data_IF_763414132989
#
_entry.id   IF_763414132989
#
_cell.length_a   1.000
_cell.length_b   1.000
_cell.length_c   1.000
_cell.angle_alpha   90.00
_cell.angle_beta   90.00
_cell.angle_gamma   90.00
#
_symmetry.space_group_name_H-M   'P 1'
#
loop_
_entity.id
_entity.type
_entity.pdbx_description
1 polymer ?
#
# COMPACT_ATOMS: atom_id res chain seq x y z
N UNK A 1 -31.74 4.63 5.19
CA UNK A 1 -30.48 5.07 5.10
C UNK A 1 -30.08 4.48 3.31
N UNK A 2 -30.48 3.75 2.44
CA UNK A 2 -29.92 3.29 1.23
C UNK A 2 -30.49 4.37 0.14
N UNK A 3 -31.93 4.93 0.49
CA UNK A 3 -32.42 5.77 -0.34
C UNK A 3 -31.41 7.50 -0.44
N UNK A 4 -30.97 7.73 0.84
CA UNK A 4 -30.12 9.19 0.84
C UNK A 4 -29.21 8.56 0.39
N UNK A 5 -27.89 7.83 0.75
CA UNK A 5 -27.06 7.57 -0.18
C UNK A 5 -27.34 7.68 -1.67
N UNK A 6 -28.16 6.91 -2.27
CA UNK A 6 -28.53 7.23 -3.69
C UNK A 6 -28.76 8.73 -4.31
N UNK A 7 -29.46 9.30 -3.40
CA UNK A 7 -29.44 10.52 -3.94
C UNK A 7 -28.74 11.70 -3.73
N UNK A 8 -27.88 11.33 -2.35
CA UNK A 8 -26.72 11.77 -2.22
C UNK A 8 -25.02 11.80 -3.34
N UNK A 9 -24.93 10.48 -3.34
CA UNK A 9 -23.98 9.47 -4.80
C UNK A 9 -24.45 10.28 -5.87
N UNK A 10 -25.65 10.00 -6.62
CA UNK A 10 -26.16 11.11 -7.99
C UNK A 10 -25.81 12.70 -7.65
N UNK A 11 -25.99 13.28 -6.81
CA UNK A 11 -25.25 14.96 -6.60
C UNK A 11 -23.83 14.99 -6.92
N UNK A 12 -23.67 14.01 -5.99
CA UNK A 12 -22.00 14.01 -5.39
C UNK A 12 -20.94 13.86 -6.37
N UNK A 13 -21.29 13.02 -7.48
CA UNK A 13 -20.51 12.82 -8.75
C UNK A 13 -20.15 14.11 -9.72
N UNK A 14 -21.03 14.36 -10.09
CA UNK A 14 -21.22 15.71 -11.06
C UNK A 14 -20.15 16.76 -10.00
N UNK A 15 -20.21 16.47 -8.58
CA UNK A 15 -19.59 18.12 -8.03
C UNK A 15 -18.00 17.67 -7.99
N UNK A 16 -17.79 15.74 -7.74
CA UNK A 16 -16.55 15.49 -7.32
C UNK A 16 -15.95 15.74 -8.57
N UNK A 17 -16.21 15.66 -9.95
CA UNK A 17 -15.88 15.33 -11.41
C UNK A 17 -14.90 16.79 -11.65
N UNK A 18 -16.03 18.09 -11.18
CA UNK A 18 -15.48 19.20 -11.74
C UNK A 18 -15.02 20.36 -10.60
N UNK A 19 -14.68 19.82 -9.56
CA UNK A 19 -13.93 20.09 -8.18
C UNK A 19 -12.71 19.47 -8.51
N UNK A 20 -12.39 18.19 -9.44
CA UNK A 20 -11.38 17.70 -9.32
C UNK A 20 -10.70 17.05 -7.88
N UNK A 21 -11.80 16.32 -6.87
CA UNK A 21 -11.74 15.96 -5.75
C UNK A 21 -11.99 14.57 -5.80
N UNK A 22 -10.87 13.60 -5.03
CA UNK A 22 -11.20 12.22 -4.17
C UNK A 22 -11.85 12.41 -3.34
N UNK A 23 -13.35 11.29 -3.53
CA UNK A 23 -14.16 11.02 -2.33
C UNK A 23 -13.76 9.65 -2.10
N UNK A 24 -12.99 9.14 -0.51
CA UNK A 24 -12.87 8.07 0.13
C UNK A 24 -14.17 7.62 0.96
N UNK A 25 -14.62 6.44 0.60
CA UNK A 25 -15.46 5.90 1.22
C UNK A 25 -15.53 4.74 2.26
N UNK A 26 -14.96 4.34 3.52
CA UNK A 26 -14.79 3.35 4.79
C UNK A 26 -16.51 2.88 4.76
N UNK A 27 -16.04 1.89 4.66
CA UNK A 27 -17.41 0.88 5.11
C UNK A 27 -16.78 -0.33 5.42
N UNK A 28 -17.61 -0.47 6.43
CA UNK A 28 -17.42 -2.32 6.93
C UNK A 28 -18.39 -3.75 6.36
N UNK A 29 -18.07 -4.67 6.07
CA UNK A 29 -18.89 -5.63 5.89
C UNK A 29 -19.25 -6.00 7.02
N UNK A 30 -20.89 -6.89 6.77
CA UNK A 30 -21.76 -7.08 6.91
C UNK A 30 -21.98 -8.34 6.51
N UNK A 31 -22.74 -9.72 7.26
CA UNK A 31 -23.45 -10.75 6.76
C UNK A 31 -24.72 -10.51 6.76
N UNK A 32 -25.39 -11.07 5.38
CA UNK A 32 -26.48 -11.16 4.87
C UNK A 32 -27.57 -12.34 5.73
N UNK A 33 -27.98 -12.08 6.89
CA UNK A 33 -28.86 -13.06 7.19
C UNK A 33 -30.08 -13.90 6.17
N UNK A 34 -29.29 -15.29 5.96
CA UNK A 34 -31.05 -15.84 4.83
C UNK A 34 -29.85 -16.32 3.61
N UNK A 35 -28.83 -16.26 3.42
CA UNK A 35 -28.04 -16.88 2.32
C UNK A 35 -27.34 -17.70 2.19
N UNK A 36 -27.76 -18.52 2.08
CA UNK A 36 -27.59 -20.23 2.00
C UNK A 36 -26.86 -20.94 1.10
N UNK A 37 -26.59 -19.97 -0.17
CA UNK A 37 -25.44 -19.86 -1.14
C UNK A 37 -25.07 -18.97 -1.79
N UNK A 38 -23.07 -19.06 -1.81
CA UNK A 38 -22.66 -17.57 -2.39
C UNK A 38 -22.29 -16.56 -0.88
N UNK A 39 -21.51 -15.59 -1.73
CA UNK A 39 -20.57 -15.04 -0.28
C UNK A 39 -21.97 -14.52 0.33
N UNK A 40 -21.69 -14.31 1.93
CA UNK A 40 -22.83 -14.04 2.42
C UNK A 40 -22.48 -12.31 2.63
N UNK A 41 -21.20 -12.09 2.44
CA UNK A 41 -20.74 -10.61 2.44
C UNK A 41 -21.37 -9.27 1.82
N UNK A 42 -21.93 -8.32 2.57
CA UNK A 42 -22.55 -7.62 2.47
C UNK A 42 -21.75 -6.28 2.69
N UNK A 43 -22.20 -4.92 2.53
CA UNK A 43 -21.50 -3.40 2.84
C UNK A 43 -22.95 -2.51 2.75
N UNK A 44 -22.69 -2.12 3.76
CA UNK A 44 -23.76 -1.12 4.62
C UNK A 44 -23.84 -0.02 3.73
N UNK A 45 -25.33 0.48 3.36
CA UNK A 45 -26.03 1.67 2.68
C UNK A 45 -26.53 1.67 1.35
N UNK A 46 -26.15 0.00 1.08
CA UNK A 46 -27.34 -0.83 -0.46
C UNK A 46 -26.05 -0.44 -1.17
N UNK A 47 -26.85 -1.05 -2.48
CA UNK A 47 -26.26 -0.64 -3.80
C UNK A 47 -25.43 0.44 -4.50
N UNK A 48 -25.66 1.47 -4.00
CA UNK A 48 -25.61 2.68 -5.00
C UNK A 48 -23.55 3.07 -4.75
N UNK A 49 -23.34 2.89 -3.71
CA UNK A 49 -21.82 3.06 -3.42
C UNK A 49 -21.24 1.52 -4.66
N UNK A 50 -21.76 0.94 -4.41
CA UNK A 50 -21.29 -0.43 -5.40
C UNK A 50 -21.18 0.21 -6.67
N UNK A 51 -22.30 1.05 -7.67
CA UNK A 51 -22.33 1.26 -8.79
C UNK A 51 -21.49 2.73 -9.28
N UNK A 52 -21.47 3.48 -8.20
CA UNK A 52 -21.04 4.81 -8.15
C UNK A 52 -19.94 4.88 -8.09
N UNK A 53 -18.84 4.09 -7.18
CA UNK A 53 -17.53 3.95 -7.31
C UNK A 53 -17.09 3.83 -8.04
N UNK A 54 -15.87 4.07 -8.68
CA UNK A 54 -14.56 3.85 -9.87
C UNK A 54 -13.79 2.60 -9.10
N UNK A 55 -13.26 3.23 -7.82
CA UNK A 55 -12.19 2.06 -8.09
C UNK A 55 -13.02 1.40 -6.39
N UNK A 56 -12.85 0.01 -5.79
CA UNK A 56 -13.33 -0.92 -4.40
C UNK A 56 -12.16 -1.42 -4.12
N UNK A 57 -11.58 -1.16 -2.76
CA UNK A 57 -10.65 -1.95 -2.26
C UNK A 57 -10.94 -2.79 -1.20
N UNK A 58 -10.94 -3.62 -1.52
CA UNK A 58 -11.41 -4.52 -0.16
C UNK A 58 -9.94 -5.32 0.82
N UNK A 59 -10.19 -5.11 2.10
CA UNK A 59 -8.67 -4.65 2.67
C UNK A 59 -9.42 -5.78 3.79
N UNK A 60 -8.50 -6.75 3.59
CA UNK A 60 -8.25 -7.93 4.92
C UNK A 60 -7.11 -7.89 5.43
N UNK A 61 -7.56 -8.03 6.71
CA UNK A 61 -5.89 -8.74 7.67
C UNK A 61 -5.76 -10.12 7.19
N UNK A 62 -4.08 -10.42 6.84
CA UNK A 62 -3.87 -11.77 6.48
C UNK A 62 -2.97 -12.31 7.92
N UNK A 63 -2.47 -11.93 8.00
CA UNK A 63 -0.98 -12.82 9.34
C UNK A 63 -0.59 -11.68 10.30
N UNK A 64 -0.24 -11.89 11.42
CA UNK A 64 0.48 -11.05 12.36
C UNK A 64 1.25 -11.46 12.71
N UNK A 65 2.31 -10.25 12.59
CA UNK A 65 4.06 -9.57 12.24
C UNK A 65 3.87 -9.87 13.68
N UNK A 66 5.21 -10.56 14.09
CA UNK A 66 5.40 -10.74 15.45
C UNK A 66 7.54 -10.61 15.42
N UNK A 67 7.87 -9.64 16.40
CA UNK A 67 8.99 -9.90 16.59
C UNK A 67 9.01 -10.27 18.26
N UNK A 68 9.90 -11.63 18.22
CA UNK A 68 10.12 -12.27 19.26
C UNK A 68 8.42 -13.09 19.92
N UNK A 69 7.77 -12.20 21.23
CA UNK A 69 6.82 -12.57 21.84
C UNK A 69 5.86 -11.80 21.46
N UNK A 70 6.19 -10.18 21.08
CA UNK A 70 5.28 -9.17 20.68
C UNK A 70 4.82 -9.45 19.13
N UNK A 71 3.39 -8.85 19.26
CA UNK A 71 2.99 -8.94 17.66
C UNK A 71 2.78 -6.97 17.53
N UNK A 72 4.03 -7.00 16.93
CA UNK A 72 4.51 -5.20 16.51
C UNK A 72 3.67 -4.89 15.08
N UNK A 73 2.62 -6.08 14.85
CA UNK A 73 2.19 -4.97 13.49
C UNK A 73 0.77 -6.06 12.51
N UNK A 74 0.70 -5.99 11.67
CA UNK A 74 -0.18 -6.90 10.59
C UNK A 74 0.36 -7.06 9.60
N UNK A 75 0.19 -8.03 8.94
CA UNK A 75 0.39 -7.98 6.63
C UNK A 75 -1.61 -8.40 6.71
N UNK A 76 -1.10 -7.28 5.83
CA UNK A 76 -2.46 -6.93 5.19
C UNK A 76 -2.72 -7.12 3.69
N UNK A 77 -4.02 -7.47 2.97
CA UNK A 77 -4.17 -7.92 1.60
C UNK A 77 -5.36 -7.10 1.13
N UNK A 78 -4.97 -6.01 0.14
CA UNK A 78 -6.11 -5.43 -0.75
C UNK A 78 -6.33 -5.32 -1.67
N UNK A 79 -7.34 -5.99 -2.20
CA UNK A 79 -8.05 -6.21 -3.28
C UNK A 79 -8.70 -5.26 -4.35
N UNK A 80 -8.38 -5.44 -5.32
CA UNK A 80 -9.54 -4.50 -6.30
C UNK A 80 -10.21 -4.90 -6.97
N UNK A 81 -11.14 -5.44 -6.12
CA UNK A 81 -12.84 -5.71 -6.43
C UNK A 81 -13.46 -5.25 -7.52
N UNK A 82 -13.12 -3.89 -7.72
CA UNK A 82 -13.75 -3.11 -8.92
C UNK A 82 -12.79 -1.78 -9.23
N UNK A 83 -12.68 -1.91 -10.80
CA UNK A 83 -11.54 -0.54 -11.06
C UNK A 83 -11.95 -0.30 -12.71
N UNK A 84 -12.36 0.78 -12.63
CA UNK A 84 -13.01 1.45 -14.30
C UNK A 84 -11.55 1.98 -14.88
N UNK A 85 -10.58 2.09 -14.42
CA UNK A 85 -9.23 2.90 -14.80
C UNK A 85 -8.18 2.19 -14.95
N UNK A 86 -8.24 1.09 -14.63
CA UNK A 86 -7.22 -0.33 -15.08
C UNK A 86 -7.82 -1.89 -14.71
N UNK A 87 -6.81 -2.68 -15.24
CA UNK A 87 -7.65 -3.78 -14.67
C UNK A 87 -8.13 -4.33 -13.83
N UNK A 88 -8.98 -4.89 -13.35
CA UNK A 88 -9.56 -5.35 -11.83
C UNK A 88 -8.74 -6.07 -11.39
N UNK A 89 -8.76 -6.84 -10.33
CA UNK A 89 -8.73 -8.21 -9.21
C UNK A 89 -7.41 -8.09 -9.08
N UNK A 90 -6.27 -7.08 -9.53
CA UNK A 90 -5.08 -7.42 -9.26
C UNK A 90 -5.09 -7.21 -7.48
N UNK A 91 -4.43 -7.88 -6.58
CA UNK A 91 -3.78 -7.66 -5.31
C UNK A 91 -2.42 -7.53 -4.97
N UNK A 92 -2.74 -6.21 -3.90
CA UNK A 92 -1.24 -5.52 -3.31
C UNK A 92 -1.18 -6.38 -1.73
N UNK A 93 -0.08 -6.64 -1.24
CA UNK A 93 0.18 -7.23 0.03
C UNK A 93 1.06 -6.32 0.43
N UNK A 94 0.87 -5.64 1.77
CA UNK A 94 2.00 -4.59 2.50
C UNK A 94 1.68 -4.81 3.73
N UNK A 95 2.59 -4.42 4.83
CA UNK A 95 2.54 -4.78 6.43
C UNK A 95 2.53 -3.27 6.79
N UNK A 96 1.45 -3.50 8.07
CA UNK A 96 0.87 -2.43 8.86
C UNK A 96 1.82 -2.79 9.97
N UNK A 97 2.51 -1.44 10.72
CA UNK A 97 3.40 -1.62 11.67
C UNK A 97 2.55 -0.67 12.57
N UNK A 98 2.18 -1.05 14.06
CA UNK A 98 1.86 0.13 14.95
C UNK A 98 2.56 1.23 15.46
N UNK A 99 1.37 1.86 15.41
CA UNK A 99 2.69 3.97 15.92
C UNK A 99 3.12 3.91 14.10
N UNK A 100 3.65 3.22 13.34
CA UNK A 100 4.26 3.67 11.91
C UNK A 100 3.61 3.68 10.80
N UNK A 101 2.91 2.98 10.84
CA UNK A 101 1.46 2.79 9.95
C UNK A 101 2.39 1.88 8.65
N UNK A 102 2.29 2.08 7.12
CA UNK A 102 2.63 1.30 6.05
C UNK A 102 3.83 1.16 6.30
N UNK A 103 4.57 -0.05 5.89
CA UNK A 103 5.57 0.34 5.56
C UNK A 103 6.41 -0.26 4.12
N UNK A 104 6.99 1.46 3.76
CA UNK A 104 7.05 1.17 2.62
C UNK A 104 8.28 1.05 2.01
N UNK A 105 9.44 0.94 2.94
CA UNK A 105 10.33 0.20 2.76
C UNK A 105 10.93 -1.21 2.77
N UNK A 106 9.56 -2.13 3.54
CA UNK A 106 9.41 -3.49 3.87
C UNK A 106 8.65 -4.16 2.19
N UNK A 107 7.33 -3.10 1.63
CA UNK A 107 7.08 -3.31 0.08
C UNK A 107 8.09 -3.03 -1.07
N UNK A 108 8.99 -1.85 -0.98
CA UNK A 108 10.01 -1.91 -1.85
C UNK A 108 10.90 -3.22 -1.99
N UNK A 109 11.22 -3.77 -0.83
CA UNK A 109 12.08 -5.03 -0.44
C UNK A 109 11.79 -5.76 -1.07
N UNK A 110 10.30 -6.49 -1.04
CA UNK A 110 9.66 -7.55 -1.74
C UNK A 110 9.25 -7.53 -2.92
N UNK A 111 9.08 -6.35 -3.67
CA UNK A 111 9.08 -6.11 -5.09
C UNK A 111 10.57 -5.90 -5.47
N UNK A 112 11.33 -5.44 -4.87
CA UNK A 112 12.47 -6.03 -5.83
C UNK A 112 13.18 -6.97 -5.77
N UNK A 113 13.20 -7.92 -4.35
CA UNK A 113 12.83 -9.39 -4.54
C UNK A 113 12.20 -10.15 -6.21
N UNK A 114 10.67 -9.71 -6.11
CA UNK A 114 10.19 -10.08 -6.63
C UNK A 114 10.77 -9.84 -8.45
N UNK A 115 11.16 -8.66 -8.46
CA UNK A 115 11.37 -8.14 -9.93
C UNK A 115 12.93 -8.55 -10.12
N UNK A 116 13.75 -9.22 -9.21
CA UNK A 116 15.12 -9.76 -9.18
C UNK A 116 16.01 -8.74 -9.14
N UNK A 117 15.55 -7.33 -8.60
CA UNK A 117 16.72 -6.23 -8.62
C UNK A 117 17.60 -6.29 -7.14
N UNK A 118 17.01 -7.30 -6.07
CA UNK A 118 17.47 -8.25 -5.13
C UNK A 118 17.88 -9.41 -5.11
N UNK A 119 18.88 -9.66 -4.95
CA UNK A 119 19.10 -11.38 -4.90
C UNK A 119 18.90 -11.75 -3.40
N UNK A 120 18.14 -12.94 -3.33
CA UNK A 120 18.31 -13.52 -1.79
C UNK A 120 19.27 -14.50 -2.05
N UNK A 121 20.53 -14.61 -1.09
CA UNK A 121 21.09 -15.81 -1.04
C UNK A 121 20.77 -16.73 0.38
N UNK A 122 19.98 -17.25 0.42
CA UNK A 122 19.38 -17.80 2.08
C UNK A 122 18.91 -16.79 2.39
N UNK A 123 19.19 -16.51 3.61
CA UNK A 123 19.00 -15.47 4.84
C UNK A 123 19.67 -13.73 4.21
N UNK A 124 20.30 -13.64 3.27
CA UNK A 124 20.72 -12.62 2.95
C UNK A 124 20.31 -11.83 1.83
N UNK A 125 20.39 -10.98 1.66
CA UNK A 125 19.98 -9.62 0.73
C UNK A 125 20.77 -8.89 0.01
N UNK A 126 21.18 -8.93 -1.09
CA UNK A 126 21.98 -8.50 -1.78
C UNK A 126 21.60 -7.64 -2.73
N UNK A 127 22.03 -6.33 -3.70
CA UNK A 127 21.90 -5.47 -4.06
C UNK A 127 22.87 -5.38 -5.09
N UNK A 128 23.03 -5.85 -6.22
CA UNK A 128 24.39 -5.85 -7.48
C UNK A 128 25.63 -6.84 -5.80
N UNK A 129 26.97 -5.93 -6.44
CA UNK A 129 27.54 -6.02 -5.14
C UNK A 129 27.72 -6.20 -3.89
N UNK A 130 26.63 -5.34 -3.54
CA UNK A 130 26.49 -4.74 -2.09
C UNK A 130 25.11 -5.15 -1.08
N UNK A 131 26.11 -5.44 0.00
CA UNK A 131 24.84 -6.30 1.09
C UNK A 131 24.35 -5.68 1.92
N UNK A 132 22.99 -5.78 1.78
CA UNK A 132 21.69 -4.52 2.43
C UNK A 132 21.65 -5.43 3.61
N UNK A 133 21.87 -6.65 4.30
CA UNK A 133 21.66 -7.18 5.18
C UNK A 133 21.14 -8.72 5.41
N UNK A 134 21.43 -9.18 6.33
CA UNK A 134 21.04 -10.78 6.94
C UNK A 134 19.71 -10.43 7.07
N UNK A 135 18.10 -11.23 6.87
CA UNK A 135 17.47 -11.18 7.13
C UNK A 135 16.67 -10.08 6.43
N UNK A 136 14.95 -10.04 6.98
CA UNK A 136 13.86 -9.11 6.13
C UNK A 136 13.98 -7.60 6.66
N UNK A 137 14.19 -7.62 8.04
CA UNK A 137 14.09 -6.27 9.28
C UNK A 137 15.28 -5.88 8.69
N UNK A 138 16.57 -6.60 9.02
CA UNK A 138 17.91 -5.23 8.53
C UNK A 138 18.14 -5.39 7.13
N UNK A 139 17.55 -5.65 6.15
CA UNK A 139 17.72 -5.19 4.79
C UNK A 139 16.50 -4.28 5.22
N UNK A 140 15.38 -3.94 5.70
CA UNK A 140 14.25 -3.13 5.52
C UNK A 140 15.44 -1.61 6.63
N UNK A 141 15.56 -1.76 7.68
CA UNK A 141 16.44 -0.96 8.16
C UNK A 141 17.06 -0.42 7.50
N UNK A 142 18.20 -1.05 6.85
CA UNK A 142 19.45 -0.49 6.22
C UNK A 142 18.57 0.10 4.80
N UNK A 143 17.45 0.07 4.33
CA UNK A 143 16.71 0.80 2.84
C UNK A 143 15.87 2.48 4.05
N UNK A 144 15.40 2.33 5.31
CA UNK A 144 15.46 2.76 6.12
C UNK A 144 16.08 4.57 6.42
N UNK A 145 17.53 3.55 6.60
CA UNK A 145 18.77 4.73 6.94
C UNK A 145 19.23 5.51 5.81
N UNK A 146 18.73 4.66 4.22
CA UNK A 146 19.68 5.08 2.90
C UNK A 146 18.63 5.42 2.10
N UNK A 147 17.59 6.27 2.56
CA UNK A 147 16.80 7.75 1.54
C UNK A 147 17.04 7.30 -0.03
N UNK A 148 18.42 7.83 -0.89
CA UNK A 148 18.28 7.68 -1.61
C UNK A 148 18.29 6.69 -2.33
N UNK A 149 18.74 5.68 -1.73
CA UNK A 149 19.22 4.10 -2.32
C UNK A 149 17.80 3.65 -2.94
N UNK A 150 16.70 4.13 -1.98
CA UNK A 150 15.30 3.69 -1.59
C UNK A 150 14.68 4.18 -2.54
N UNK A 151 15.01 5.51 -2.84
CA UNK A 151 14.06 5.82 -4.26
C UNK A 151 14.76 6.27 -5.28
N UNK A 152 16.02 5.25 -5.57
CA UNK A 152 16.16 4.75 -6.51
C UNK A 152 15.80 3.61 -6.88
N UNK A 153 15.70 2.58 -6.08
CA UNK A 153 14.94 1.41 -6.24
C UNK A 153 13.51 1.44 -6.79
N UNK A 154 13.02 2.48 -5.69
CA UNK A 154 11.43 2.60 -6.66
C UNK A 154 11.37 3.54 -7.61
N UNK A 155 11.94 4.00 -8.06
CA UNK A 155 12.29 4.71 -9.49
C UNK A 155 12.66 3.41 -10.36
N UNK A 156 13.33 2.67 -10.25
CA UNK A 156 13.97 1.61 -11.09
C UNK A 156 12.59 0.46 -11.19
N UNK A 157 11.54 -0.23 -9.79
CA UNK A 157 10.67 -0.52 -9.76
C UNK A 157 8.91 0.11 -10.35
N UNK A 158 9.55 1.36 -10.57
CA UNK A 158 8.32 2.03 -10.86
C UNK A 158 8.28 2.33 -12.49
N UNK A 159 9.70 2.19 -13.10
CA UNK A 159 10.04 2.21 -14.75
C UNK A 159 9.67 0.88 -15.00
N UNK A 160 9.99 -0.17 -14.53
CA UNK A 160 9.55 -2.08 -14.74
C UNK A 160 7.90 -1.78 -15.01
N UNK A 161 7.35 -1.24 -14.02
CA UNK A 161 5.70 -1.33 -13.86
C UNK A 161 5.31 0.09 -14.90
N UNK A 162 5.48 0.70 -15.29
CA UNK A 162 5.11 1.80 -16.48
C UNK A 162 4.68 2.97 -16.08
N UNK A 163 4.96 2.97 -14.59
CA UNK A 163 4.58 4.09 -13.73
C UNK A 163 5.37 5.16 -13.76
N UNK A 164 4.84 6.55 -13.23
CA UNK A 164 5.49 8.13 -13.22
C UNK A 164 6.43 7.80 -12.05
N UNK A 165 7.89 8.12 -12.50
CA UNK A 165 9.11 8.02 -11.57
C UNK A 165 8.59 9.58 -10.28
N UNK A 166 9.24 8.91 -9.39
CA UNK A 166 9.45 10.06 -8.31
C UNK A 166 10.29 11.38 -8.55
N UNK A 167 10.39 12.33 -9.23
CA UNK A 167 10.84 13.74 -8.87
C UNK A 167 12.00 13.10 -8.17
N UNK A 168 13.60 13.39 -8.52
CA UNK A 168 13.97 13.76 -7.47
C UNK A 168 14.22 15.16 -6.35
N UNK A 169 13.67 14.50 -5.86
CA UNK A 169 13.41 16.20 -4.98
C UNK A 169 13.42 15.63 -3.54
N UNK A 170 13.95 15.71 -2.59
CA UNK A 170 14.58 15.77 -1.11
C UNK A 170 15.21 14.68 -0.60
N UNK A 171 16.57 14.91 -1.32
CA UNK A 171 17.57 13.80 -0.31
C UNK A 171 18.94 14.45 -0.62
N UNK A 172 18.59 16.16 -0.96
CA UNK A 172 20.22 16.86 -0.50
C UNK A 172 19.71 18.04 0.03
N UNK A 173 19.21 18.34 1.29
CA UNK A 173 19.21 19.21 2.38
C UNK A 173 18.89 18.56 3.20
N UNK A 174 19.51 18.40 4.56
CA UNK A 174 19.71 18.33 5.67
C UNK A 174 20.60 17.52 6.22
N UNK A 175 22.09 18.01 5.90
CA UNK A 175 23.10 17.87 7.44
C UNK A 175 24.21 19.12 7.51
N UNK A 176 23.80 20.39 7.64
CA UNK A 176 24.91 21.11 7.89
C UNK A 176 25.67 20.47 8.81
N UNK A 177 26.64 20.29 8.39
CA UNK A 177 28.30 20.01 8.94
C UNK A 177 27.64 20.71 10.51
N UNK A 178 28.55 20.08 11.72
CA UNK A 178 28.81 20.80 12.89
C UNK A 178 29.97 20.95 12.79
N UNK A 179 30.05 22.77 12.29
CA UNK A 179 31.21 23.57 12.64
C UNK A 179 31.73 23.02 13.73
N UNK A 180 32.63 22.57 14.33
CA UNK A 180 33.83 22.82 14.95
C UNK A 180 33.56 24.48 15.21
N UNK A 181 33.51 24.56 16.61
CA UNK A 181 33.80 26.26 17.19
C UNK A 181 34.69 26.03 17.90
N UNK A 182 36.11 26.27 17.98
CA UNK A 182 37.17 26.47 18.89
C UNK A 182 37.05 27.43 19.19
#
# INVERSE_FOLDING_TARGET
>A
QARLMSQALRKLTGITSRSKTALIFINQVREKIGVVFGNPETTTGGRALKFYSSMRIEVRRSDSIKMGTDIVGNQVTAKVVKNKLAPPFKKATFDIIFGRGISKSGDILDLAVENKLVAKSGSWYTMGDEKLGQGRENAKQYLEENPALQNSLENELRKIHGLPQLGQGDAAKEVPAAEEAS
#
